data_IF_150960367690
#
_entry.id   IF_150960367690
#
_cell.length_a   1.000
_cell.length_b   1.000
_cell.length_c   1.000
_cell.angle_alpha   90.00
_cell.angle_beta   90.00
_cell.angle_gamma   90.00
#
_symmetry.space_group_name_H-M   'P 1'
#
loop_
_entity.id
_entity.type
_entity.pdbx_description
1 polymer ?
#
# COMPACT_ATOMS: atom_id res chain seq x y z
N UNK A 1 -0.15 -0.91 8.98
CA UNK A 1 -0.43 -2.36 8.92
C UNK A 1 -1.67 -2.70 9.93
N UNK A 2 -2.10 -3.22 11.01
CA UNK A 2 -2.84 -2.80 12.18
C UNK A 2 -4.35 -3.27 11.55
N UNK A 3 -4.80 -1.50 10.99
CA UNK A 3 -6.05 -2.18 10.17
C UNK A 3 -6.36 -2.87 9.07
N UNK A 4 -5.56 -3.49 8.36
CA UNK A 4 -5.70 -4.83 7.36
C UNK A 4 -5.27 -5.83 8.37
N UNK A 5 -5.01 -5.94 8.96
CA UNK A 5 -4.81 -6.84 9.94
C UNK A 5 -6.27 -7.29 10.81
N UNK A 6 -6.85 -6.49 11.35
CA UNK A 6 -8.22 -6.50 11.67
C UNK A 6 -8.97 -6.74 11.20
N UNK A 7 -9.12 -5.71 10.05
CA UNK A 7 -10.37 -6.63 9.24
C UNK A 7 -10.33 -6.72 8.06
N UNK A 8 -9.41 -7.86 7.25
CA UNK A 8 -8.72 -8.16 6.17
C UNK A 8 -9.91 -8.26 5.20
N UNK A 9 -11.12 -8.55 5.41
CA UNK A 9 -12.25 -8.62 4.51
C UNK A 9 -12.41 -6.78 4.11
N UNK A 10 -12.42 -6.09 4.93
CA UNK A 10 -11.80 -4.35 4.35
C UNK A 10 -11.43 -4.66 3.06
N UNK A 11 -10.07 -5.19 3.79
CA UNK A 11 -8.57 -4.39 2.95
C UNK A 11 -8.02 -5.64 1.88
N UNK A 12 -9.38 -6.64 1.62
CA UNK A 12 -9.11 -7.80 0.67
C UNK A 12 -8.46 -7.25 -0.98
N UNK A 13 -8.67 -6.19 -1.30
CA UNK A 13 -7.85 -5.56 -2.57
C UNK A 13 -6.13 -5.25 -2.35
N UNK A 14 -5.94 -5.48 -1.18
CA UNK A 14 -4.06 -5.51 -0.85
C UNK A 14 -4.23 -7.13 -0.98
N UNK A 15 -2.74 -7.14 -1.60
CA UNK A 15 -2.28 -8.62 -1.61
C UNK A 15 -1.52 -9.40 -0.86
N UNK A 16 -2.13 -10.61 -0.55
CA UNK A 16 -1.29 -11.70 0.09
C UNK A 16 -1.93 -11.15 1.75
N UNK A 17 -2.40 -10.55 1.79
CA UNK A 17 -3.37 -10.36 3.03
C UNK A 17 -4.74 -11.73 3.97
N UNK A 18 -3.76 -12.49 5.23
CA UNK A 18 -4.85 -13.83 5.27
C UNK A 18 -5.99 -12.85 5.86
N UNK A 19 -6.84 -14.13 5.99
CA UNK A 19 -8.44 -14.04 5.38
C UNK A 19 -8.94 -13.97 6.51
N UNK A 20 -8.53 -14.12 7.54
CA UNK A 20 -8.68 -14.32 9.11
C UNK A 20 -8.50 -12.86 9.80
N UNK A 21 -9.36 -12.07 10.81
CA UNK A 21 -9.11 -10.70 11.18
C UNK A 21 -8.12 -11.30 12.31
N UNK A 22 -7.30 -10.82 12.46
CA UNK A 22 -6.27 -10.80 13.51
C UNK A 22 -5.76 -10.00 14.89
N UNK A 23 -6.17 -10.42 15.96
CA UNK A 23 -6.19 -9.63 17.21
C UNK A 23 -5.00 -9.25 17.39
N UNK A 24 -4.65 -7.38 18.00
CA UNK A 24 -3.77 -6.52 17.55
C UNK A 24 -3.83 -6.50 19.07
N UNK A 25 -2.43 -6.79 19.85
CA UNK A 25 -2.66 -6.54 21.47
C UNK A 25 -1.50 -5.22 21.91
N UNK A 26 -0.36 -4.76 20.39
CA UNK A 26 0.15 -3.67 20.61
C UNK A 26 0.63 -2.96 19.42
N UNK A 27 -0.15 -1.67 19.11
CA UNK A 27 0.40 -1.06 17.84
C UNK A 27 1.54 0.16 17.81
N UNK A 28 2.38 0.03 17.43
CA UNK A 28 3.82 1.11 17.34
C UNK A 28 3.46 2.04 16.50
N UNK A 29 3.99 3.09 16.65
CA UNK A 29 4.18 4.13 16.00
C UNK A 29 5.59 4.31 15.29
N UNK A 30 5.59 5.09 14.23
CA UNK A 30 6.94 5.34 13.59
C UNK A 30 8.26 5.72 14.48
N UNK A 31 9.07 5.08 14.73
CA UNK A 31 10.37 5.27 15.59
C UNK A 31 10.30 4.61 17.21
N UNK A 32 9.28 4.36 16.97
CA UNK A 32 8.80 3.96 18.36
C UNK A 32 9.61 3.05 18.74
N UNK A 33 10.14 2.42 20.11
CA UNK A 33 10.80 1.67 20.79
C UNK A 33 10.44 0.65 21.94
N UNK A 34 10.65 -0.32 21.88
CA UNK A 34 10.33 -1.13 22.82
C UNK A 34 11.71 -2.16 23.17
N UNK A 35 11.47 -2.93 24.48
CA UNK A 35 12.59 -3.55 25.06
C UNK A 35 11.93 -5.25 25.59
N UNK A 36 12.54 -6.12 24.76
CA UNK A 36 12.31 -7.34 24.75
C UNK A 36 13.27 -8.14 25.11
N UNK A 37 13.38 -9.30 26.38
CA UNK A 37 14.13 -9.37 27.15
C UNK A 37 15.46 -8.18 27.46
N UNK A 38 17.00 -8.76 26.54
CA UNK A 38 18.04 -7.87 26.81
C UNK A 38 17.75 -6.97 25.75
N UNK A 39 16.92 -7.10 24.63
CA UNK A 39 17.10 -6.36 23.46
C UNK A 39 16.14 -5.04 23.67
N UNK A 40 16.67 -3.81 23.03
CA UNK A 40 16.04 -2.91 22.85
C UNK A 40 15.70 -2.42 21.32
N UNK A 41 14.50 -2.84 20.66
CA UNK A 41 14.78 -2.38 19.72
C UNK A 41 13.84 -1.07 19.21
N UNK A 42 14.04 -0.78 18.06
CA UNK A 42 13.10 0.38 17.56
C UNK A 42 12.80 0.16 15.95
N UNK A 43 11.20 0.40 15.95
CA UNK A 43 10.58 0.52 14.31
C UNK A 43 10.42 0.95 13.22
N UNK A 44 10.74 1.27 12.73
CA UNK A 44 10.35 2.59 11.47
C UNK A 44 9.53 1.75 10.56
N UNK A 45 8.67 3.08 10.44
CA UNK A 45 7.89 2.62 8.94
C UNK A 45 8.67 3.05 7.85
N UNK A 46 8.64 1.56 6.60
CA UNK A 46 10.04 1.77 5.38
C UNK A 46 9.00 1.36 4.34
N UNK A 47 7.94 2.33 4.03
CA UNK A 47 7.13 1.82 2.99
C UNK A 47 7.86 1.48 1.69
N UNK A 48 8.31 -0.17 1.50
CA UNK A 48 9.20 -0.44 0.13
C UNK A 48 8.63 -1.31 -0.54
N UNK A 49 8.53 -2.86 -0.36
CA UNK A 49 8.34 -3.79 -1.36
C UNK A 49 6.44 -3.71 -1.06
N UNK A 50 6.12 -3.40 0.38
CA UNK A 50 4.36 -2.93 0.38
C UNK A 50 4.64 -1.51 1.28
N UNK A 51 3.64 -0.99 0.97
CA UNK A 51 2.81 0.52 1.34
C UNK A 51 2.90 0.20 3.34
N UNK A 52 3.04 -0.70 3.70
CA UNK A 52 2.31 -1.33 4.90
C UNK A 52 4.38 -1.75 5.97
N UNK A 53 5.26 -1.81 4.87
CA UNK A 53 6.70 -2.47 5.48
C UNK A 53 7.26 -1.51 6.64
N UNK A 54 7.88 -2.42 7.61
CA UNK A 54 8.77 -1.79 8.37
C UNK A 54 10.04 -2.37 8.80
N UNK A 55 11.04 -1.66 8.90
CA UNK A 55 12.30 -1.97 9.73
C UNK A 55 12.66 -1.16 10.96
N UNK A 56 12.97 -3.17 11.33
CA UNK A 56 13.45 -3.29 12.83
C UNK A 56 14.79 -2.94 13.10
N UNK A 57 14.96 -2.54 14.41
CA UNK A 57 16.44 -2.14 14.52
C UNK A 57 16.49 -2.02 16.17
N UNK A 58 18.38 -2.67 16.18
CA UNK A 58 18.74 -3.24 17.44
C UNK A 58 20.00 -3.09 17.17
N UNK A 59 20.49 -3.48 18.44
CA UNK A 59 22.12 -3.85 18.65
C UNK A 59 22.13 -4.84 19.41
N UNK A 60 23.04 -5.68 18.87
CA UNK A 60 23.23 -7.00 19.29
C UNK A 60 25.00 -7.36 19.10
N UNK A 61 25.90 -7.36 20.24
CA UNK A 61 27.33 -7.73 20.33
C UNK A 61 28.11 -6.13 19.85
N UNK A 62 27.48 -5.07 20.05
CA UNK A 62 28.09 -4.05 19.98
C UNK A 62 27.94 -3.41 18.69
N UNK A 63 26.91 -4.17 17.60
CA UNK A 63 26.65 -3.93 16.15
C UNK A 63 25.64 -3.67 15.96
N UNK A 64 25.06 -2.65 14.96
CA UNK A 64 23.68 -2.04 14.85
C UNK A 64 23.12 -3.09 13.93
N UNK A 65 21.82 -3.51 14.06
CA UNK A 65 21.18 -4.74 12.82
C UNK A 65 19.81 -4.30 12.48
N UNK A 66 19.91 -3.66 11.51
CA UNK A 66 18.64 -3.77 10.92
C UNK A 66 17.84 -5.07 9.94
N UNK A 67 16.86 -5.72 10.86
CA UNK A 67 15.93 -6.54 10.35
C UNK A 67 14.77 -5.72 9.18
N UNK A 68 15.46 -5.98 7.94
CA UNK A 68 15.13 -5.40 6.56
C UNK A 68 13.48 -6.09 6.34
N UNK A 69 13.34 -7.13 6.77
CA UNK A 69 12.32 -8.50 5.91
C UNK A 69 12.44 -8.54 4.36
N UNK A 70 11.31 -8.32 3.32
CA UNK A 70 11.79 -8.32 2.21
C UNK A 70 11.73 -7.10 1.57
N UNK A 71 12.52 -6.01 2.20
CA UNK A 71 12.70 -4.32 1.39
C UNK A 71 13.88 -4.45 0.57
N UNK A 72 15.34 -4.66 1.36
CA UNK A 72 15.87 -4.58 0.70
C UNK A 72 16.83 -6.02 0.71
N UNK A 73 17.61 -6.34 -0.23
CA UNK A 73 18.48 -7.60 -0.84
C UNK A 73 19.83 -7.48 -1.37
N UNK A 74 20.55 -8.12 -1.50
CA UNK A 74 21.71 -7.83 -2.33
C UNK A 74 21.42 -8.37 -3.00
N UNK A 75 21.62 -8.04 -4.53
CA UNK A 75 22.02 -9.44 -5.42
C UNK A 75 23.20 -9.33 -6.67
N UNK A 76 23.51 -10.13 -6.93
CA UNK A 76 24.73 -10.21 -7.78
C UNK A 76 24.60 -9.82 -9.23
N UNK A 77 25.45 -8.51 -9.43
CA UNK A 77 24.93 -7.87 -11.04
C UNK A 77 26.67 -8.45 -11.42
N UNK A 78 26.45 -8.16 -13.06
CA UNK A 78 27.51 -8.32 -13.36
C UNK A 78 28.37 -6.91 -13.86
N UNK A 79 29.95 -7.69 -13.68
CA UNK A 79 30.49 -6.30 -13.48
C UNK A 79 31.98 -7.19 -15.09
N UNK A 80 32.79 -5.78 -15.58
CA UNK A 80 33.10 -5.68 -16.20
C UNK A 80 34.31 -6.92 -15.86
N UNK A 81 34.65 -7.97 -16.74
CA UNK A 81 35.55 -8.81 -17.16
C UNK A 81 35.55 -10.01 -16.03
N UNK A 82 34.40 -10.44 -15.96
CA UNK A 82 33.55 -12.15 -15.12
C UNK A 82 33.44 -11.22 -14.01
N UNK A 83 33.72 -10.19 -13.30
CA UNK A 83 33.68 -10.04 -11.88
C UNK A 83 32.36 -9.89 -11.47
N UNK A 84 31.63 -9.96 -10.17
CA UNK A 84 30.33 -10.41 -10.09
C UNK A 84 30.24 -9.02 -8.74
N UNK A 85 29.63 -8.26 -8.90
CA UNK A 85 29.46 -7.20 -7.38
C UNK A 85 27.73 -7.21 -6.62
N UNK A 86 28.07 -7.51 -5.28
CA UNK A 86 26.90 -7.31 -4.87
C UNK A 86 25.89 -6.31 -4.42
N UNK A 87 24.92 -5.62 -5.14
CA UNK A 87 24.50 -4.56 -5.41
C UNK A 87 23.06 -4.91 -3.73
N UNK A 88 23.06 -3.35 -3.37
CA UNK A 88 21.89 -3.64 -2.65
C UNK A 88 20.55 -2.77 -3.54
N UNK A 89 19.45 -3.93 -3.37
CA UNK A 89 18.38 -3.41 -4.63
C UNK A 89 17.15 -2.87 -3.29
N UNK A 90 16.46 -2.15 -3.80
CA UNK A 90 15.10 -2.38 -2.80
C UNK A 90 14.32 -3.03 -3.95
N UNK A 91 13.40 -4.28 -3.12
CA UNK A 91 12.96 -4.82 -4.09
C UNK A 91 11.62 -4.15 -3.82
N UNK A 92 10.66 -4.54 -4.56
CA UNK A 92 9.66 -3.91 -5.29
C UNK A 92 8.36 -5.29 -5.97
N UNK A 93 6.78 -5.18 -5.40
CA UNK A 93 5.96 -5.79 -6.16
C UNK A 93 4.79 -4.92 -6.20
N UNK A 94 4.72 -4.68 -7.73
CA UNK A 94 3.82 -3.51 -8.01
C UNK A 94 2.36 -3.54 -7.39
N UNK A 95 1.57 -4.68 -6.95
CA UNK A 95 0.75 -5.07 -6.78
C UNK A 95 0.44 -4.71 -5.21
N UNK A 96 1.36 -4.55 -4.32
CA UNK A 96 1.23 -4.69 -2.83
C UNK A 96 1.26 -2.96 -2.89
N UNK A 97 0.57 -2.19 -3.73
CA UNK A 97 1.17 -0.36 -3.36
C UNK A 97 2.13 -0.02 -3.67
N UNK A 98 2.12 0.69 -4.91
CA UNK A 98 3.75 1.73 -5.35
C UNK A 98 3.45 2.84 -5.31
N UNK A 99 3.94 4.07 -4.61
CA UNK A 99 4.01 5.44 -4.86
C UNK A 99 6.16 5.42 -4.73
N UNK A 100 6.20 6.47 -5.99
CA UNK A 100 7.67 6.81 -5.93
C UNK A 100 8.04 7.24 -4.70
N UNK A 101 7.04 7.99 -3.90
CA UNK A 101 8.08 8.01 -2.46
C UNK A 101 8.34 7.12 -1.47
N UNK A 102 7.62 6.31 -1.85
CA UNK A 102 7.93 5.20 -0.95
C UNK A 102 8.98 4.80 -0.99
N UNK A 103 9.74 4.67 -2.02
CA UNK A 103 11.48 4.22 -2.02
C UNK A 103 12.39 5.37 -1.73
N UNK A 104 11.68 6.50 -1.90
CA UNK A 104 12.34 7.57 -1.19
C UNK A 104 12.84 8.06 0.24
N UNK A 105 11.84 7.76 1.02
CA UNK A 105 11.55 7.30 2.71
C UNK A 105 12.31 5.59 2.68
N UNK A 106 12.41 4.96 1.86
CA UNK A 106 13.23 3.65 2.59
C UNK A 106 14.67 4.04 2.96
N UNK A 107 15.32 4.88 1.35
CA UNK A 107 16.69 5.55 1.78
C UNK A 107 16.93 6.39 2.33
N UNK A 108 15.89 7.12 3.05
CA UNK A 108 16.02 8.20 3.69
C UNK A 108 16.32 7.98 4.98
N UNK A 109 15.38 6.66 5.58
CA UNK A 109 15.49 5.98 6.49
C UNK A 109 16.50 4.96 6.89
N UNK A 110 16.96 4.15 5.86
CA UNK A 110 18.32 3.63 5.99
C UNK A 110 19.24 4.38 6.32
N UNK A 111 19.80 5.69 5.61
CA UNK A 111 20.56 6.86 5.65
C UNK A 111 20.53 7.24 7.00
N UNK A 112 19.25 7.28 7.55
CA UNK A 112 19.29 8.00 9.44
C UNK A 112 19.73 6.85 10.38
N UNK A 113 19.52 5.48 9.65
CA UNK A 113 19.70 4.60 10.87
C UNK A 113 21.04 4.16 10.75
N UNK A 114 21.51 4.08 9.73
CA UNK A 114 22.89 3.82 9.18
C UNK A 114 23.36 2.45 9.83
N UNK A 115 22.66 1.51 9.71
CA UNK A 115 23.19 -0.15 10.61
C UNK A 115 24.29 -0.36 9.94
N UNK A 116 25.08 -1.37 10.59
CA UNK A 116 26.42 -1.93 10.20
C UNK A 116 25.78 -3.38 9.86
N UNK A 117 25.26 -3.84 9.73
CA UNK A 117 24.54 -5.22 9.40
C UNK A 117 23.11 -5.20 8.94
N UNK A 118 22.51 -5.68 7.66
CA UNK A 118 21.01 -6.08 7.24
C UNK A 118 20.75 -7.43 7.35
N UNK A 119 19.77 -7.53 7.93
CA UNK A 119 19.00 -9.27 8.07
C UNK A 119 17.97 -9.29 7.36
N UNK A 120 17.88 -9.13 5.72
CA UNK A 120 17.20 -9.78 5.21
C UNK A 120 15.84 -10.76 5.35
N UNK A 121 15.44 -10.90 4.65
CA UNK A 121 13.97 -11.67 4.91
C UNK A 121 14.17 -12.98 4.61
N UNK A 122 15.01 -12.93 3.39
CA UNK A 122 15.60 -14.20 2.45
C UNK A 122 17.14 -13.78 2.57
N UNK A 123 17.51 -15.01 2.40
CA UNK A 123 19.15 -15.37 2.01
C UNK A 123 19.96 -14.70 2.80
N UNK A 124 21.42 -14.27 2.76
CA UNK A 124 21.87 -13.98 4.14
C UNK A 124 22.40 -12.89 4.50
N UNK A 125 22.91 -12.56 5.74
CA UNK A 125 22.83 -11.16 6.41
C UNK A 125 23.87 -10.83 5.78
N UNK A 126 24.22 -9.33 5.75
CA UNK A 126 25.15 -8.99 4.92
C UNK A 126 25.60 -7.38 5.42
N UNK A 127 26.84 -7.04 5.02
CA UNK A 127 27.47 -6.08 5.45
C UNK A 127 26.59 -4.48 4.86
N UNK A 128 26.00 -3.53 5.74
CA UNK A 128 25.57 -2.11 5.17
C UNK A 128 26.42 -0.92 5.53
N UNK A 129 27.55 -1.09 5.41
CA UNK A 129 28.39 0.26 5.30
C UNK A 129 28.21 1.55 4.99
N UNK A 130 28.36 2.73 5.02
CA UNK A 130 27.96 3.86 4.63
C UNK A 130 28.51 4.07 3.02
N UNK A 131 29.79 3.41 2.12
CA UNK A 131 29.47 2.93 0.92
C UNK A 131 28.48 2.21 0.66
N UNK A 132 27.93 1.56 1.07
CA UNK A 132 26.76 0.46 0.62
C UNK A 132 25.44 1.22 0.93
N UNK A 133 25.17 2.38 1.70
CA UNK A 133 23.93 3.18 1.54
C UNK A 133 23.93 4.29 1.07
N UNK A 134 25.13 4.48 0.17
CA UNK A 134 25.14 5.73 -1.33
C UNK A 134 24.63 4.87 -2.32
N UNK A 135 25.55 3.65 -2.73
CA UNK A 135 25.07 2.85 -3.58
C UNK A 135 23.72 2.28 -3.51
N UNK A 136 22.92 2.13 -2.25
CA UNK A 136 21.78 2.36 -2.40
C UNK A 136 20.71 3.34 -2.20
N UNK A 137 21.23 4.14 -2.15
CA UNK A 137 20.58 5.55 -2.46
C UNK A 137 20.89 6.03 -4.29
N UNK A 138 22.13 6.01 -4.65
CA UNK A 138 21.80 6.18 -6.09
C UNK A 138 20.99 5.07 -6.73
N UNK A 139 20.89 3.67 -6.34
CA UNK A 139 20.05 2.82 -6.93
C UNK A 139 18.52 3.29 -7.11
N UNK A 140 17.92 3.96 -5.55
CA UNK A 140 17.07 4.50 -5.71
C UNK A 140 16.21 5.72 -6.43
N UNK A 141 17.39 6.64 -6.39
CA UNK A 141 17.46 7.84 -7.33
C UNK A 141 17.73 7.96 -8.88
N UNK A 142 18.36 6.50 -9.16
CA UNK A 142 18.10 6.25 -10.53
C UNK A 142 17.09 5.54 -11.20
N UNK A 143 16.51 4.51 -10.38
CA UNK A 143 15.41 3.97 -10.00
C UNK A 143 13.75 4.76 -10.44
N UNK A 144 13.89 6.01 -9.83
CA UNK A 144 12.72 7.08 -9.92
C UNK A 144 12.78 7.55 -11.15
N UNK A 145 14.04 7.84 -11.47
CA UNK A 145 14.33 8.82 -13.02
C UNK A 145 13.64 8.09 -13.50
N UNK A 146 14.11 6.29 -13.88
CA UNK A 146 13.49 5.57 -14.90
C UNK A 146 11.99 5.12 -14.79
N UNK A 147 11.54 5.89 -13.38
CA UNK A 147 10.33 5.32 -13.74
C UNK A 147 9.56 6.49 -13.92
N UNK A 148 10.14 7.81 -14.09
CA UNK A 148 9.54 8.70 -14.45
C UNK A 148 9.67 8.94 -15.83
N UNK A 149 10.92 8.94 -16.62
CA UNK A 149 11.10 8.93 -18.01
C UNK A 149 10.38 7.64 -18.97
N UNK A 150 9.69 6.83 -18.38
CA UNK A 150 9.10 5.21 -18.66
C UNK A 150 7.77 5.48 -18.56
N UNK A 151 7.16 5.96 -17.96
CA UNK A 151 5.80 6.57 -17.59
C UNK A 151 5.08 7.64 -17.87
N UNK A 152 3.58 7.99 -18.27
CA UNK A 152 2.91 9.05 -18.51
C UNK A 152 3.00 10.09 -17.44
N UNK A 153 3.02 11.31 -17.90
CA UNK A 153 2.92 12.61 -17.07
C UNK A 153 1.23 12.32 -16.68
N UNK A 154 1.09 12.79 -15.36
CA UNK A 154 2.50 12.86 -14.08
C UNK A 154 3.07 11.20 -13.41
N UNK A 155 4.15 10.57 -13.71
CA UNK A 155 4.29 9.39 -13.24
C UNK A 155 4.17 9.14 -11.60
N UNK A 156 3.44 9.59 -11.23
CA UNK A 156 3.11 9.56 -9.71
C UNK A 156 1.25 8.87 -9.93
N UNK A 157 0.93 9.27 -10.84
CA UNK A 157 -0.69 8.98 -10.96
C UNK A 157 -1.01 7.66 -11.56
N UNK A 158 0.58 7.20 -12.40
CA UNK A 158 0.26 6.47 -13.37
C UNK A 158 1.10 4.92 -13.10
N UNK A 159 1.98 5.34 -11.83
CA UNK A 159 2.74 4.03 -11.08
C UNK A 159 1.89 3.50 -9.69
N UNK A 160 1.09 4.72 -9.25
CA UNK A 160 -0.12 4.21 -7.95
C UNK A 160 -1.12 3.49 -8.16
N UNK A 161 -1.10 2.13 -8.44
CA UNK A 161 -2.36 1.34 -8.57
C UNK A 161 -3.63 1.32 -7.77
N UNK A 162 -3.32 2.09 -6.77
CA UNK A 162 -4.38 2.10 -5.74
C UNK A 162 -4.77 3.94 -5.37
N UNK A 163 -4.41 4.73 -6.13
CA UNK A 163 -4.49 5.63 -6.19
C UNK A 163 -6.30 6.26 -5.42
N UNK A 164 -6.95 5.06 -6.11
CA UNK A 164 -8.55 4.80 -6.32
C UNK A 164 -8.77 3.56 -5.54
N UNK A 165 -9.36 3.10 -4.27
CA UNK A 165 -9.54 2.64 -3.55
C UNK A 165 -11.01 2.04 -3.01
N UNK A 166 -12.16 1.24 -2.98
CA UNK A 166 -13.63 1.07 -2.56
C UNK A 166 -13.40 -0.09 -1.60
N UNK A 167 -13.83 0.77 -0.52
CA UNK A 167 -14.38 -0.10 0.89
C UNK A 167 -15.46 0.02 1.70
N UNK A 168 -15.69 -1.27 2.19
CA UNK A 168 -14.79 -2.56 2.47
C UNK A 168 -14.55 -3.47 0.55
N UNK A 169 -13.70 -3.80 0.75
CA UNK A 169 -13.12 -4.30 -0.74
C UNK A 169 -14.38 -6.15 -0.44
N UNK A 170 -14.76 -6.54 0.79
CA UNK A 170 -15.60 -7.41 0.77
C UNK A 170 -16.79 -7.37 1.94
N UNK A 171 -17.74 -7.31 1.71
CA UNK A 171 -18.93 -7.10 2.30
C UNK A 171 -20.15 -7.99 2.49
N UNK A 172 -20.50 -8.45 3.31
CA UNK A 172 -21.41 -9.33 3.69
C UNK A 172 -22.90 -8.61 4.45
N UNK A 173 -23.94 -8.33 3.93
CA UNK A 173 -25.20 -7.33 3.85
C UNK A 173 -26.72 -8.17 4.23
N UNK A 174 -26.92 -8.30 5.17
CA UNK A 174 -28.52 -8.79 5.37
C UNK A 174 -29.80 -7.74 4.28
N UNK A 175 -30.35 -8.80 3.86
CA UNK A 175 -31.73 -8.37 3.04
C UNK A 175 -32.21 -7.34 3.82
N UNK A 176 -32.40 -6.36 3.06
CA UNK A 176 -33.35 -4.96 3.07
C UNK A 176 -32.26 -4.24 3.95
N UNK A 177 -30.99 -4.21 4.26
CA UNK A 177 -30.30 -3.50 4.90
C UNK A 177 -29.04 -2.46 3.67
N UNK A 178 -28.52 -1.31 4.59
CA UNK A 178 -27.96 -0.25 3.91
C UNK A 178 -26.12 -1.09 3.98
N UNK A 179 -25.24 -0.86 2.85
CA UNK A 179 -24.10 -1.04 3.29
C UNK A 179 -23.42 0.33 2.70
N UNK A 180 -22.67 0.44 2.85
CA UNK A 180 -21.84 1.89 2.99
C UNK A 180 -20.51 1.66 2.15
N UNK A 181 -20.35 2.56 1.28
CA UNK A 181 -18.59 2.55 0.51
C UNK A 181 -18.31 3.38 1.03
N UNK A 182 -16.68 3.65 1.31
CA UNK A 182 -15.84 4.77 1.07
C UNK A 182 -14.86 4.43 0.10
N UNK A 183 -15.27 5.37 -0.84
CA UNK A 183 -13.73 5.62 -2.16
C UNK A 183 -13.17 6.20 -1.01
N UNK A 184 -11.72 5.50 -0.98
CA UNK A 184 -10.68 6.18 -0.60
C UNK A 184 -9.86 7.21 -2.06
N UNK A 185 -9.38 8.38 -2.03
CA UNK A 185 -8.71 8.50 -3.73
C UNK A 185 -7.76 9.43 -3.02
N UNK A 186 -6.58 9.27 -3.94
CA UNK A 186 -5.11 9.99 -4.11
C UNK A 186 -5.36 11.60 -4.58
N UNK A 187 -4.35 11.98 -4.46
CA UNK A 187 -4.49 13.39 -5.17
C UNK A 187 -2.62 13.11 -6.07
N UNK A 188 -2.43 12.74 -6.64
CA UNK A 188 -1.13 12.19 -7.25
C UNK A 188 -0.74 13.80 -8.34
N UNK A 189 -1.52 14.40 -8.30
CA UNK A 189 -0.88 16.05 -9.58
C UNK A 189 -0.19 16.79 -8.48
N UNK A 190 1.01 17.46 -9.47
CA UNK A 190 1.05 18.69 -8.24
C UNK A 190 0.17 19.68 -8.35
N UNK A 191 -1.02 19.63 -8.37
CA UNK A 191 -1.96 20.65 -8.22
C UNK A 191 -3.33 20.55 -7.57
N UNK A 192 -4.10 21.26 -7.14
CA UNK A 192 -5.49 20.86 -6.23
C UNK A 192 -6.28 20.57 -7.61
N UNK A 193 -6.79 19.09 -7.41
CA UNK A 193 -7.70 18.76 -8.22
C UNK A 193 -9.29 18.03 -7.67
N UNK A 194 -10.34 18.26 -8.32
CA UNK A 194 -11.66 17.69 -8.37
C UNK A 194 -11.64 16.55 -8.39
N UNK A 195 -11.99 15.24 -7.44
CA UNK A 195 -12.66 14.45 -7.52
C UNK A 195 -13.85 13.86 -6.85
N UNK A 196 -14.66 13.73 -8.07
CA UNK A 196 -15.92 13.02 -8.17
C UNK A 196 -16.02 11.58 -8.74
N UNK A 197 -17.27 10.93 -7.78
CA UNK A 197 -17.32 9.71 -7.87
C UNK A 197 -19.18 9.22 -8.11
N UNK A 198 -19.29 8.12 -8.90
CA UNK A 198 -20.51 7.72 -8.93
C UNK A 198 -20.31 5.90 -9.18
N UNK A 199 -21.32 5.58 -7.55
CA UNK A 199 -20.96 4.40 -7.41
C UNK A 199 -22.54 3.58 -8.41
N UNK A 200 -22.07 2.71 -9.00
CA UNK A 200 -22.52 1.75 -9.95
C UNK A 200 -22.57 0.47 -8.97
N UNK A 201 -24.12 0.57 -8.77
CA UNK A 201 -24.68 -0.71 -7.85
C UNK A 201 -25.05 -2.00 -9.10
N UNK A 202 -24.84 -2.90 -8.34
CA UNK A 202 -25.82 -4.17 -9.09
C UNK A 202 -26.58 -4.32 -9.32
N UNK A 203 -27.71 -4.64 -10.72
CA UNK A 203 -29.22 -4.23 -10.77
C UNK A 203 -29.97 -4.32 -10.07
N UNK A 204 -30.01 -5.41 -9.06
CA UNK A 204 -31.15 -5.49 -7.80
C UNK A 204 -30.95 -4.07 -6.42
N UNK A 205 -30.07 -3.61 -6.35
CA UNK A 205 -29.23 -2.72 -5.02
C UNK A 205 -30.04 -1.58 -5.76
N UNK A 206 -30.71 -1.10 -4.61
CA UNK A 206 -31.21 0.47 -4.48
C UNK A 206 -29.83 1.34 -3.83
N UNK A 207 -29.04 2.65 -5.12
CA UNK A 207 -28.77 3.16 -4.77
C UNK A 207 -29.24 4.57 -3.45
N UNK A 208 -28.74 4.27 -2.36
CA UNK A 208 -29.01 5.53 -1.30
C UNK A 208 -28.79 6.65 -1.40
N UNK A 209 -27.27 6.64 -1.60
CA UNK A 209 -26.57 7.85 -1.99
C UNK A 209 -24.99 7.45 -3.27
N UNK A 210 -25.65 7.55 -3.87
CA UNK A 210 -25.00 7.39 -5.54
C UNK A 210 -23.83 7.96 -5.67
N UNK A 211 -23.42 9.02 -5.61
CA UNK A 211 -22.38 9.86 -5.75
C UNK A 211 -21.79 10.86 -4.76
N UNK A 212 -20.68 11.33 -4.87
CA UNK A 212 -19.76 12.59 -3.88
C UNK A 212 -18.72 13.01 -4.86
N UNK A 213 -18.27 13.94 -4.07
CA UNK A 213 -17.50 15.16 -4.88
C UNK A 213 -16.05 15.41 -3.23
N UNK A 214 -15.18 15.56 -3.49
CA UNK A 214 -14.03 16.17 -2.80
C UNK A 214 -12.92 16.61 -3.92
N UNK A 215 -12.31 18.02 -3.21
CA UNK A 215 -11.15 18.86 -3.61
C UNK A 215 -9.67 18.89 -3.21
N UNK A 216 -9.11 18.13 -3.72
CA UNK A 216 -7.95 17.95 -2.75
C UNK A 216 -6.61 18.65 -3.28
N UNK A 217 -6.03 19.25 -2.22
CA UNK A 217 -4.37 19.73 -2.47
C UNK A 217 -3.39 18.20 -2.87
N UNK A 218 -2.31 19.35 -3.93
CA UNK A 218 -1.63 18.21 -4.11
C UNK A 218 -0.99 17.27 -3.28
N UNK A 219 -0.90 16.27 -3.56
CA UNK A 219 -0.10 14.92 -2.78
C UNK A 219 -1.28 14.40 -1.63
N UNK A 220 -2.10 15.54 -1.57
CA UNK A 220 -3.37 14.75 -0.31
C UNK A 220 -4.29 14.19 -0.71
N UNK A 221 -4.99 12.95 0.49
CA UNK A 221 -5.58 11.76 0.20
C UNK A 221 -7.04 12.35 0.60
N UNK A 222 -8.27 11.59 0.42
CA UNK A 222 -9.46 12.05 1.03
C UNK A 222 -10.51 10.80 0.64
N UNK A 223 -11.32 11.29 1.33
CA UNK A 223 -12.75 10.13 1.15
C UNK A 223 -13.83 10.18 0.41
N UNK A 224 -14.62 9.65 0.04
CA UNK A 224 -15.63 9.71 -0.75
C UNK A 224 -16.67 8.40 -0.27
N UNK A 225 -17.97 9.05 0.76
CA UNK A 225 -19.06 7.89 1.27
C UNK A 225 -19.96 8.07 0.08
N UNK A 226 -20.17 6.75 0.00
CA UNK A 226 -21.09 6.14 -0.99
C UNK A 226 -22.14 4.43 -0.43
N UNK A 227 -23.59 4.96 -0.50
CA UNK A 227 -24.36 3.58 0.14
C UNK A 227 -25.39 3.40 -0.34
N UNK A 228 -25.19 1.68 -1.07
CA UNK A 228 -26.60 1.23 -1.69
C UNK A 228 -27.15 -0.20 -0.35
N UNK A 229 -28.51 -0.50 -0.85
CA UNK A 229 -29.32 -1.11 0.13
C UNK A 229 -29.68 -2.48 -0.73
N UNK A 230 -29.10 -3.30 0.29
CA UNK A 230 -29.58 -4.36 -0.44
C UNK A 230 -31.10 -5.04 -1.18
N UNK A 231 -31.32 -5.86 -2.21
CA UNK A 231 -32.74 -6.35 -2.56
C UNK A 231 -33.23 -6.80 -1.18
N UNK A 232 -34.98 -7.04 -0.83
CA UNK A 232 -35.31 -7.37 0.54
C UNK A 232 -35.36 -9.16 -0.78
N UNK A 233 -35.42 -9.92 -1.47
CA UNK A 233 -35.92 -10.93 -2.20
C UNK A 233 -34.85 -10.51 -3.21
N UNK A 234 -33.77 -11.53 -3.37
CA UNK A 234 -33.26 -11.35 -4.47
C UNK A 234 -33.04 -12.66 -5.45
N UNK A 235 -33.35 -12.05 -6.59
CA UNK A 235 -33.83 -13.23 -7.48
C UNK A 235 -33.14 -14.26 -8.01
N UNK A 236 -31.57 -13.59 -8.14
CA UNK A 236 -30.73 -14.56 -8.51
C UNK A 236 -29.63 -14.96 -7.44
N UNK A 237 -29.73 -16.32 -6.71
CA UNK A 237 -28.49 -17.38 -6.15
C UNK A 237 -27.11 -16.63 -5.50
N UNK A 238 -27.07 -15.60 -6.52
CA UNK A 238 -25.22 -15.04 -6.34
C UNK A 238 -24.82 -15.08 -5.28
N UNK A 239 -23.61 -15.29 -5.12
CA UNK A 239 -23.11 -15.36 -4.41
C UNK A 239 -22.41 -14.14 -3.55
N UNK A 240 -21.61 -13.74 -4.88
CA UNK A 240 -21.22 -12.03 -4.71
C UNK A 240 -21.26 -11.27 -6.09
N UNK A 241 -21.33 -10.26 -5.46
CA UNK A 241 -21.84 -9.00 -6.62
C UNK A 241 -20.60 -8.02 -6.81
N UNK A 242 -20.33 -7.08 -7.69
CA UNK A 242 -19.48 -6.53 -8.01
C UNK A 242 -20.09 -5.40 -7.80
N UNK A 243 -19.80 -4.42 -7.18
CA UNK A 243 -19.61 -2.57 -6.86
C UNK A 243 -18.89 -2.02 -7.95
N UNK A 244 -18.80 -1.13 -8.29
CA UNK A 244 -17.50 -0.12 -8.62
C UNK A 244 -18.05 1.33 -8.51
N UNK A 245 -16.77 2.07 -8.65
CA UNK A 245 -16.80 3.78 -8.97
C UNK A 245 -16.59 4.20 -9.83
N UNK A 246 -17.59 4.99 -10.82
CA UNK A 246 -16.47 5.48 -11.98
C UNK A 246 -16.29 6.82 -11.13
N UNK A 247 -15.22 7.13 -11.63
CA UNK A 247 -14.73 8.67 -10.67
C UNK A 247 -13.78 9.58 -12.50
N UNK A 248 -14.33 10.47 -11.88
CA UNK A 248 -13.72 11.98 -12.70
C UNK A 248 -12.82 12.70 -11.66
N UNK A 249 -11.39 13.16 -13.15
CA UNK A 249 -10.47 14.21 -11.99
C UNK A 249 -10.69 15.21 -13.02
N UNK A 250 -11.55 16.21 -12.26
CA UNK A 250 -12.38 17.37 -12.80
C UNK A 250 -13.13 17.04 -13.56
N UNK A 251 -13.04 17.24 -15.17
CA UNK A 251 -14.01 17.17 -15.71
C UNK A 251 -13.55 15.69 -16.96
N UNK A 252 -12.68 15.10 -16.67
CA UNK A 252 -12.04 14.00 -17.46
C UNK A 252 -12.30 12.46 -16.72
N UNK A 253 -13.11 11.98 -17.33
CA UNK A 253 -13.40 10.43 -16.90
C UNK A 253 -12.38 9.25 -16.73
N UNK A 254 -12.31 8.74 -15.98
CA UNK A 254 -11.31 7.63 -15.33
C UNK A 254 -12.03 6.05 -15.60
N UNK A 255 -12.44 6.20 -15.49
CA UNK A 255 -13.99 4.85 -15.77
C UNK A 255 -14.28 4.34 -14.39
N UNK A 256 -15.00 2.82 -14.49
CA UNK A 256 -14.97 2.36 -13.11
C UNK A 256 -13.45 1.64 -12.32
N UNK A 257 -12.83 2.56 -12.29
CA UNK A 257 -11.35 2.24 -11.54
C UNK A 257 -11.18 1.47 -10.10
N UNK A 258 -12.36 1.84 -9.67
CA UNK A 258 -12.27 1.15 -8.03
C UNK A 258 -13.62 0.12 -8.08
N UNK A 259 -13.32 -1.02 -7.12
CA UNK A 259 -14.25 -1.83 -7.32
C UNK A 259 -14.34 -2.93 -5.96
N UNK A 260 -15.77 -3.12 -5.62
CA UNK A 260 -15.58 -4.20 -4.13
C UNK A 260 -16.96 -5.18 -4.60
N UNK A 261 -16.69 -6.12 -3.57
CA UNK A 261 -17.69 -7.28 -3.68
C UNK A 261 -18.38 -7.54 -2.86
N UNK A 262 -19.97 -7.38 -3.14
CA UNK A 262 -20.98 -7.23 -2.10
C UNK A 262 -21.45 -9.09 -2.39
N UNK A 263 -21.97 -9.34 -1.02
CA UNK A 263 -22.92 -10.60 -0.84
C UNK A 263 -23.63 -10.14 -0.11
N UNK A 264 -25.45 -10.52 -0.42
CA UNK A 264 -26.77 -10.84 0.54
C UNK A 264 -26.64 -11.86 1.46
N UNK A 265 -26.23 -12.36 2.77
CA UNK A 265 -26.38 -12.74 3.63
C UNK A 265 -27.82 -13.59 3.56
N UNK A 266 -27.81 -14.62 2.45
CA UNK A 266 -28.75 -16.14 2.55
C UNK A 266 -29.41 -16.07 4.32
N UNK A 267 -30.42 -16.14 4.37
CA UNK A 267 -31.64 -16.42 5.73
C UNK A 267 -30.91 -17.41 6.53
#
# INVERSE_FOLDING_TARGET
MAPILENPARWSSTPCCYHEPIRIDRRFSDGEEFTWEEYRFRIYHVPGQTEFHSVIVTTIDNTKIAFTGDNIFEYPVATWGSHTEADPIQTQVFRNSFQLSMHKKCKEVMNKILPERICPGHGETFYFDKLKAEEYSDYIDQKETLFRELSPEPAEQYSDLFWARLLPYQSVVKSGEEQEFTLLVRNNFGKAKEFRAELLAPKEWKIVKGSGRIRLSSGSSGEIIMTIKAPTNPANGIFRQLVTAEIHIDSIPQGPVAEALVQVKRP
#
